data_IF_947876428026
#
_entry.id   IF_947876428026
#
_cell.length_a   1.000
_cell.length_b   1.000
_cell.length_c   1.000
_cell.angle_alpha   90.00
_cell.angle_beta   90.00
_cell.angle_gamma   90.00
#
_symmetry.space_group_name_H-M   'P 1'
#
loop_
_entity.id
_entity.type
_entity.pdbx_description
1 polymer ?
#
# COMPACT_ATOMS: atom_id res chain seq x y z
N UNK A 1 -22.01 -2.49 9.97
CA UNK A 1 -21.99 -1.22 9.58
C UNK A 1 -21.16 -1.63 8.37
N UNK A 2 -21.71 -0.45 7.00
CA UNK A 2 -21.15 -0.83 5.75
C UNK A 2 -20.82 0.50 5.35
N UNK A 3 -19.64 1.11 4.73
CA UNK A 3 -19.36 2.00 4.71
C UNK A 3 -18.59 2.08 3.15
N UNK A 4 -19.46 3.23 2.54
CA UNK A 4 -18.94 3.33 0.95
C UNK A 4 -17.59 4.26 1.03
N UNK A 5 -16.38 3.64 0.68
CA UNK A 5 -15.10 4.38 0.37
C UNK A 5 -15.01 5.02 -0.74
N UNK A 6 -15.72 5.43 -1.16
CA UNK A 6 -15.80 6.08 -2.62
C UNK A 6 -14.94 5.11 -3.68
N UNK A 7 -14.51 5.47 -4.73
CA UNK A 7 -13.78 5.63 -6.08
C UNK A 7 -12.20 5.57 -6.00
N UNK A 8 -11.72 4.21 -6.11
CA UNK A 8 -10.20 4.39 -6.20
C UNK A 8 -9.85 5.31 -7.13
N UNK A 9 -8.80 5.92 -6.71
CA UNK A 9 -7.93 6.69 -7.55
C UNK A 9 -6.38 6.44 -7.61
N UNK A 10 -5.66 6.70 -8.52
CA UNK A 10 -4.51 5.86 -9.46
C UNK A 10 -3.92 7.06 -10.04
N UNK A 11 -3.55 8.10 -10.48
CA UNK A 11 -3.24 9.04 -10.79
C UNK A 11 -2.51 9.62 -9.62
N UNK A 12 -0.86 9.29 -9.97
CA UNK A 12 0.28 10.15 -9.30
C UNK A 12 -0.54 11.45 -8.38
N UNK A 13 -0.76 12.35 -9.21
CA UNK A 13 -0.97 13.75 -8.97
C UNK A 13 -2.18 13.65 -7.95
N UNK A 14 -3.48 12.90 -7.67
CA UNK A 14 -4.17 12.83 -6.79
C UNK A 14 -3.93 11.93 -6.24
N UNK A 15 -2.71 11.36 -5.71
CA UNK A 15 -2.12 10.46 -4.76
C UNK A 15 -1.41 11.55 -3.52
N UNK A 16 -1.17 12.81 -4.16
CA UNK A 16 0.19 13.28 -3.82
C UNK A 16 0.98 12.26 -3.74
N UNK A 17 1.64 10.95 -5.10
CA UNK A 17 2.92 10.35 -5.52
C UNK A 17 3.90 11.48 -6.74
N UNK A 18 5.08 11.95 -6.59
CA UNK A 18 6.34 12.36 -7.45
C UNK A 18 6.34 11.86 -8.93
N UNK A 19 5.98 12.22 -9.54
CA UNK A 19 6.52 11.87 -11.61
C UNK A 19 4.66 11.91 -11.72
N UNK A 20 4.54 11.46 -13.18
CA UNK A 20 3.58 11.64 -13.70
C UNK A 20 3.15 9.75 -14.21
N UNK A 21 1.69 10.12 -14.29
CA UNK A 21 0.60 8.97 -14.58
C UNK A 21 -0.18 7.77 -13.68
N UNK A 22 0.48 5.89 -13.52
CA UNK A 22 0.05 5.50 -12.61
C UNK A 22 1.04 4.53 -11.97
N UNK A 23 1.22 4.48 -10.63
CA UNK A 23 2.01 3.46 -10.05
C UNK A 23 1.53 2.56 -9.76
N UNK A 24 1.10 1.24 -10.80
CA UNK A 24 0.70 0.04 -10.27
C UNK A 24 1.53 -1.20 -10.73
N UNK A 25 1.79 -2.22 -9.94
CA UNK A 25 3.04 -2.79 -10.03
C UNK A 25 4.41 -2.38 -10.65
N UNK A 26 4.65 -1.14 -9.66
CA UNK A 26 5.75 -0.49 -10.09
C UNK A 26 7.37 -0.95 -9.27
N UNK A 27 8.39 -0.91 -9.51
CA UNK A 27 9.51 -0.96 -9.07
C UNK A 27 9.93 0.51 -7.83
N UNK A 28 9.77 0.12 -6.57
CA UNK A 28 10.16 1.04 -5.65
C UNK A 28 11.14 0.86 -4.75
N UNK A 29 12.51 1.78 -5.37
CA UNK A 29 13.72 1.52 -4.28
C UNK A 29 14.04 1.96 -3.23
N UNK A 30 13.87 0.85 -2.13
CA UNK A 30 14.21 1.47 -0.74
C UNK A 30 15.17 0.93 -0.16
N UNK A 31 16.34 1.56 0.19
CA UNK A 31 17.57 1.60 1.14
C UNK A 31 17.85 0.48 0.34
N UNK A 32 18.14 0.30 -1.16
CA UNK A 32 18.97 -0.70 -1.45
C UNK A 32 18.08 -2.03 -1.94
N UNK A 33 17.11 -2.12 -1.51
CA UNK A 33 15.56 -3.38 -1.50
C UNK A 33 14.96 -2.89 -2.80
N UNK A 34 14.64 -3.25 -3.70
CA UNK A 34 13.29 -3.45 -4.62
C UNK A 34 12.32 -4.00 -4.12
N UNK A 35 11.46 -3.37 -4.47
CA UNK A 35 9.92 -3.54 -3.92
C UNK A 35 8.84 -3.60 -5.64
N UNK A 36 8.06 -4.30 -5.34
CA UNK A 36 6.94 -4.07 -6.25
C UNK A 36 5.80 -3.79 -5.60
N UNK A 37 5.70 -2.52 -6.22
CA UNK A 37 4.48 -1.50 -5.52
C UNK A 37 3.60 -1.28 -6.22
N UNK A 38 2.11 -1.09 -5.50
CA UNK A 38 1.09 -0.33 -6.06
C UNK A 38 0.40 0.89 -5.23
N UNK A 39 0.67 2.18 -5.93
CA UNK A 39 0.04 3.32 -5.22
C UNK A 39 -1.47 3.93 -5.70
N UNK A 40 -2.35 3.92 -4.87
CA UNK A 40 -3.58 4.16 -4.75
C UNK A 40 -3.89 5.43 -3.69
N UNK A 41 -5.37 5.74 -4.35
CA UNK A 41 -5.98 6.37 -2.95
C UNK A 41 -7.43 5.81 -2.73
N UNK A 42 -7.74 6.12 -1.62
CA UNK A 42 -9.57 6.13 -1.11
C UNK A 42 -9.67 7.08 -0.58
N UNK A 43 -9.44 8.26 -0.59
CA UNK A 43 -9.35 9.24 0.07
C UNK A 43 -8.35 9.55 0.99
N UNK A 44 -7.45 9.06 0.74
CA UNK A 44 -5.83 9.19 1.91
C UNK A 44 -4.79 8.16 0.65
N UNK A 45 -3.96 8.57 1.17
CA UNK A 45 -2.97 7.44 -0.04
C UNK A 45 -2.71 6.42 0.68
N UNK A 46 -2.08 5.99 -0.03
CA UNK A 46 -1.72 4.10 0.13
C UNK A 46 -0.91 3.50 -0.66
N UNK A 47 0.16 3.07 -0.22
CA UNK A 47 1.10 1.67 -1.03
C UNK A 47 0.95 0.94 -0.44
N UNK A 48 0.40 0.06 -1.24
CA UNK A 48 0.29 -2.06 -1.29
C UNK A 48 1.51 -2.66 -1.82
N UNK A 49 1.79 -3.18 -0.82
CA UNK A 49 3.33 -4.52 -1.53
C UNK A 49 2.88 -5.66 -1.32
N UNK A 50 3.04 -6.49 -1.94
CA UNK A 50 3.01 -7.81 -1.83
C UNK A 50 3.98 -8.47 -1.26
N UNK A 51 4.12 -9.47 -0.67
CA UNK A 51 5.27 -9.88 0.06
C UNK A 51 4.72 -11.58 0.32
N UNK A 52 5.94 -12.62 0.14
CA UNK A 52 5.32 -14.11 0.03
C UNK A 52 5.39 -14.44 1.73
N UNK A 53 5.55 -13.98 2.51
CA UNK A 53 5.23 -14.00 4.33
C UNK A 53 4.65 -12.58 5.00
N UNK A 54 3.98 -12.35 5.07
CA UNK A 54 3.81 -10.99 5.47
C UNK A 54 3.91 -11.05 7.82
N UNK A 55 3.70 -12.41 7.89
CA UNK A 55 4.10 -12.69 9.73
C UNK A 55 5.62 -12.63 9.96
N UNK A 56 6.28 -12.69 9.24
CA UNK A 56 7.82 -12.43 9.40
C UNK A 56 8.34 -11.60 8.97
N UNK A 57 7.11 -10.66 7.84
CA UNK A 57 7.97 -9.64 7.09
C UNK A 57 8.24 -7.94 8.50
N UNK A 58 9.89 -7.82 7.79
CA UNK A 58 10.31 -6.44 9.09
C UNK A 58 9.56 -5.24 8.79
N UNK A 59 8.11 -5.18 8.69
CA UNK A 59 7.34 -3.86 8.83
C UNK A 59 7.97 -2.84 9.75
N UNK A 60 7.91 -2.87 10.54
CA UNK A 60 8.86 -1.54 11.27
C UNK A 60 9.98 -1.12 10.91
N UNK A 61 10.77 -1.70 10.38
CA UNK A 61 11.81 -1.26 9.45
C UNK A 61 11.79 -1.09 8.51
N UNK A 62 11.03 -1.29 7.51
CA UNK A 62 10.55 -0.87 6.10
C UNK A 62 9.23 0.20 5.63
N UNK A 63 8.14 -0.07 6.60
CA UNK A 63 7.39 0.78 6.73
C UNK A 63 7.71 2.39 7.04
N UNK A 64 8.80 2.83 7.77
CA UNK A 64 9.09 4.38 8.32
C UNK A 64 10.04 4.98 7.27
N UNK A 65 10.50 3.52 5.85
CA UNK A 65 11.25 4.26 4.82
C UNK A 65 10.51 4.19 3.72
N UNK A 66 9.36 3.54 3.77
CA UNK A 66 8.54 3.77 2.69
C UNK A 66 7.36 5.21 2.89
N UNK A 67 7.08 5.52 4.07
CA UNK A 67 6.15 6.16 4.82
C UNK A 67 6.52 7.82 4.35
N UNK A 68 8.32 7.98 3.97
CA UNK A 68 8.70 9.07 4.07
C UNK A 68 9.16 8.98 2.88
N UNK A 69 9.38 8.17 1.83
CA UNK A 69 9.82 8.00 0.43
C UNK A 69 9.44 9.19 0.06
N UNK A 70 10.77 9.51 -0.95
CA UNK A 70 10.65 10.81 -1.58
C UNK A 70 9.73 10.83 -2.81
N UNK A 71 9.10 10.00 -3.35
CA UNK A 71 7.43 9.48 -3.84
C UNK A 71 6.51 10.15 -3.10
N UNK A 72 6.70 9.96 -2.31
CA UNK A 72 5.15 10.65 -1.43
C UNK A 72 6.17 11.51 -0.28
N UNK A 73 5.78 12.86 -1.27
CA UNK A 73 5.75 13.95 -0.23
C UNK A 73 4.86 14.65 1.05
N UNK A 74 3.62 14.17 0.67
CA UNK A 74 2.98 13.98 1.84
C UNK A 74 2.92 12.99 2.80
N UNK A 75 3.97 11.91 2.61
CA UNK A 75 3.94 10.53 3.32
C UNK A 75 2.59 9.92 2.75
N UNK A 76 2.90 8.12 3.41
CA UNK A 76 1.61 7.44 3.10
C UNK A 76 1.49 5.89 3.87
N UNK A 77 0.52 5.16 3.42
CA UNK A 77 0.37 4.48 4.80
C UNK A 77 0.40 3.68 3.21
N UNK A 78 1.66 2.72 4.41
CA UNK A 78 1.77 1.47 3.63
C UNK A 78 1.22 -0.19 4.20
N UNK A 79 0.81 -0.38 3.15
CA UNK A 79 0.13 -2.27 3.52
C UNK A 79 1.11 -3.17 2.79
N UNK A 80 1.78 -4.38 3.51
CA UNK A 80 2.39 -5.47 3.43
C UNK A 80 1.31 -6.59 3.54
N UNK A 81 1.17 -6.94 2.43
CA UNK A 81 -0.49 -8.04 1.77
C UNK A 81 0.96 -9.15 1.68
N UNK A 82 -0.06 -10.30 1.95
CA UNK A 82 0.57 -12.21 1.83
C UNK A 82 -0.84 -12.39 1.55
N UNK A 83 -1.11 -12.89 0.35
CA UNK A 83 -2.27 -13.51 -0.78
C UNK A 83 -2.79 -14.88 -0.49
N UNK A 84 -3.29 -15.21 0.33
CA UNK A 84 -3.25 -16.62 0.82
C UNK A 84 -4.43 -17.34 -0.23
N UNK A 85 -5.43 -16.53 -1.10
CA UNK A 85 -6.26 -17.02 -1.73
C UNK A 85 -6.65 -16.59 -2.55
N UNK A 86 -7.30 -16.68 -3.72
CA UNK A 86 -8.52 -15.79 -4.46
C UNK A 86 -9.74 -14.65 -3.54
N UNK A 87 -9.47 -15.65 -2.65
CA UNK A 87 -10.83 -14.60 -1.77
C UNK A 87 -9.76 -14.63 0.03
N UNK A 88 -9.01 -14.07 -0.15
CA UNK A 88 -8.45 -14.23 1.20
C UNK A 88 -6.75 -13.62 0.96
N UNK A 89 -6.48 -12.32 1.58
CA UNK A 89 -5.78 -11.82 2.28
C UNK A 89 -4.98 -11.58 3.44
N UNK A 90 -3.71 -11.84 3.96
CA UNK A 90 -3.09 -10.95 4.95
C UNK A 90 -2.77 -10.08 5.00
N UNK A 91 -2.76 -9.08 5.56
CA UNK A 91 -1.84 -8.10 5.85
C UNK A 91 -1.94 -7.16 7.33
N UNK A 92 -0.35 -6.77 7.19
CA UNK A 92 0.00 -5.77 8.45
C UNK A 92 -0.04 -4.51 7.24
N UNK A 93 -0.06 -3.25 8.44
CA UNK A 93 -0.51 -1.90 7.83
C UNK A 93 0.87 -1.05 8.71
N UNK A 94 1.84 -0.60 8.25
CA UNK A 94 2.43 1.06 8.62
C UNK A 94 1.88 1.95 8.38
N UNK A 95 1.13 2.76 9.12
CA UNK A 95 0.47 3.90 9.25
C UNK A 95 1.02 5.19 9.25
N UNK A 96 0.66 6.03 8.23
CA UNK A 96 1.36 7.51 8.48
C UNK A 96 1.13 8.18 9.50
N UNK A 97 2.47 8.51 10.15
CA UNK A 97 2.16 9.57 11.58
C UNK A 97 2.33 8.62 12.85
N UNK A 98 1.69 7.33 12.68
CA UNK A 98 1.37 6.34 13.72
C UNK A 98 2.59 4.99 13.88
N UNK A 99 2.80 4.31 12.94
CA UNK A 99 3.03 3.18 13.19
C UNK A 99 2.72 2.06 12.76
N UNK A 100 3.02 0.87 12.82
CA UNK A 100 2.75 -0.26 12.69
C UNK A 100 1.12 -0.70 13.96
N UNK A 101 -0.03 -0.39 13.20
CA UNK A 101 -1.15 -0.86 13.80
C UNK A 101 -1.87 -2.07 13.40
N UNK A 102 -3.03 -2.08 14.44
CA UNK A 102 -3.55 -3.88 14.60
C UNK A 102 -4.29 -4.08 13.12
N UNK A 103 -4.81 -2.66 13.01
CA UNK A 103 -6.05 -2.54 11.99
C UNK A 103 -5.87 -1.04 11.33
N UNK A 104 -6.38 -0.92 9.89
CA UNK A 104 -6.75 0.07 8.83
C UNK A 104 -7.77 -0.23 7.99
N UNK A 105 -8.91 0.17 8.02
CA UNK A 105 -9.94 -0.10 7.19
C UNK A 105 -10.18 0.69 6.05
N UNK A 106 -9.20 1.53 5.73
CA UNK A 106 -8.90 1.89 4.64
C UNK A 106 -8.09 1.06 3.57
N UNK A 107 -6.82 1.27 4.50
CA UNK A 107 -5.87 -0.04 3.90
C UNK A 107 -6.37 -1.36 3.89
N UNK A 108 -7.13 -1.91 3.77
CA UNK A 108 -7.57 -3.37 3.88
C UNK A 108 -8.22 -3.39 2.40
N UNK A 109 -9.60 -1.53 1.92
CA UNK A 109 -10.25 -1.85 0.77
C UNK A 109 -9.06 -1.39 -0.21
N UNK A 110 -8.10 -0.58 0.08
CA UNK A 110 -6.95 -0.42 -1.04
C UNK A 110 -6.00 -1.71 -1.12
N UNK A 111 -5.92 -2.47 0.06
CA UNK A 111 -5.11 -3.69 -0.60
C UNK A 111 -5.48 -4.66 -1.94
N UNK A 112 -7.37 -4.47 -1.32
CA UNK A 112 -8.19 -5.48 -2.70
C UNK A 112 -8.26 -4.84 -3.59
N UNK A 113 -8.44 -3.54 -3.53
CA UNK A 113 -8.39 -2.81 -5.09
C UNK A 113 -7.45 -2.63 -5.88
N UNK A 114 -5.98 -2.95 -5.06
CA UNK A 114 -4.29 -3.76 -5.58
C UNK A 114 -4.37 -4.73 -6.21
N UNK A 115 -5.09 -6.18 -5.47
CA UNK A 115 -4.61 -7.30 -5.77
C UNK A 115 -5.85 -7.68 -7.11
N UNK A 116 -6.67 -6.68 -7.05
CA UNK A 116 -7.92 -6.90 -7.81
C UNK A 116 -7.54 -6.20 -9.13
N UNK A 117 -6.77 -5.07 -9.07
CA UNK A 117 -5.84 -4.40 -9.95
C UNK A 117 -4.82 -5.63 -11.05
N UNK A 118 -4.22 -6.34 -10.33
CA UNK A 118 -3.07 -7.45 -10.53
C UNK A 118 -3.36 -8.63 -10.61
N UNK A 119 -5.27 -9.03 -11.06
CA UNK A 119 -5.62 -10.24 -10.77
C UNK A 119 -5.28 -11.20 -9.64
N UNK A 120 -4.44 -10.93 -8.76
CA UNK A 120 -3.95 -11.74 -7.66
C UNK A 120 -5.85 -12.33 -6.90
N UNK A 121 -6.48 -11.66 -6.61
CA UNK A 121 -7.78 -12.22 -6.43
C UNK A 121 -9.03 -12.65 -7.38
#
# INVERSE_FOLDING_TARGET
MKVDMGKPEFDRKKIPMAGDGLFIDQELKVDGKTFRATALSVGNPHCVIFVDNVKDFPVSEVGPKIENHELFPNRVNVEFVEVISRKELWLRVWERGVGETLACGTGACASVVAAKTLNKV
#
